data_IF_747019090080
#
_entry.id   IF_747019090080
#
_cell.length_a   1.000
_cell.length_b   1.000
_cell.length_c   1.000
_cell.angle_alpha   90.00
_cell.angle_beta   90.00
_cell.angle_gamma   90.00
#
_symmetry.space_group_name_H-M   'P 1'
#
loop_
_entity.id
_entity.type
_entity.pdbx_description
1 polymer ?
#
# COMPACT_ATOMS: atom_id res chain seq x y z
N UNK A 1 30.07 -47.21 18.63
CA UNK A 1 29.89 -45.63 19.59
C UNK A 1 29.25 -45.28 18.10
N UNK A 2 28.57 -44.52 18.67
CA UNK A 2 27.69 -43.24 17.91
C UNK A 2 28.77 -41.95 17.81
N UNK A 3 29.24 -41.65 16.13
CA UNK A 3 29.89 -40.69 15.89
C UNK A 3 29.06 -39.20 16.46
N UNK A 4 30.01 -38.66 17.17
CA UNK A 4 29.59 -37.50 17.68
C UNK A 4 29.73 -35.84 17.27
N UNK A 5 31.26 -36.00 16.27
CA UNK A 5 31.16 -35.20 15.36
C UNK A 5 32.03 -35.35 14.26
N UNK A 6 31.75 -34.55 13.43
CA UNK A 6 33.29 -34.63 12.26
C UNK A 6 33.41 -33.70 11.75
N UNK A 7 34.94 -33.47 11.56
CA UNK A 7 35.91 -32.68 11.23
C UNK A 7 36.44 -32.62 9.47
N UNK A 8 36.36 -31.70 8.58
CA UNK A 8 36.94 -32.24 7.05
C UNK A 8 37.96 -31.03 6.58
N UNK A 9 38.59 -31.62 6.20
CA UNK A 9 39.35 -30.24 5.26
C UNK A 9 40.11 -30.52 3.76
N UNK A 10 39.86 -29.87 3.33
CA UNK A 10 40.25 -30.11 1.85
C UNK A 10 39.53 -30.60 0.97
N UNK A 11 38.90 -29.32 -0.12
CA UNK A 11 37.47 -30.02 -0.74
C UNK A 11 36.71 -30.30 -0.63
N UNK A 12 36.33 -29.83 0.41
CA UNK A 12 34.62 -30.61 1.46
C UNK A 12 33.72 -29.87 0.36
N UNK A 13 32.78 -31.14 0.18
CA UNK A 13 31.79 -30.81 -0.64
C UNK A 13 30.33 -31.38 -0.32
N UNK A 14 29.35 -30.71 0.68
CA UNK A 14 28.28 -31.26 1.14
C UNK A 14 27.49 -30.81 0.42
N UNK A 15 26.45 -31.63 0.17
CA UNK A 15 24.75 -32.18 -0.96
C UNK A 15 24.59 -32.48 0.65
N UNK A 16 22.79 -31.47 0.17
CA UNK A 16 21.98 -31.85 1.05
C UNK A 16 20.59 -31.53 0.10
N UNK A 17 19.83 -32.56 -0.35
CA UNK A 17 18.76 -32.15 -1.65
C UNK A 17 19.36 -31.45 -2.79
N UNK A 18 18.85 -30.05 -2.68
CA UNK A 18 19.04 -29.69 -4.31
C UNK A 18 20.20 -28.41 -3.86
N UNK A 19 20.79 -28.49 -2.31
CA UNK A 19 21.85 -27.65 -1.89
C UNK A 19 22.79 -28.01 -2.15
N UNK A 20 23.76 -27.34 -2.86
CA UNK A 20 25.69 -27.99 -2.83
C UNK A 20 26.36 -26.22 -2.01
N UNK A 21 27.18 -26.76 -1.00
CA UNK A 21 27.84 -25.96 -0.29
C UNK A 21 29.38 -26.96 -0.69
N UNK A 22 30.62 -25.96 -1.04
CA UNK A 22 31.81 -26.14 -1.16
C UNK A 22 32.64 -25.37 -0.67
N UNK A 23 33.37 -25.68 -0.02
CA UNK A 23 34.09 -25.32 1.30
C UNK A 23 35.24 -25.75 1.73
N UNK A 24 36.48 -25.02 1.82
CA UNK A 24 37.70 -25.57 2.43
C UNK A 24 38.04 -26.53 3.72
N UNK A 25 37.38 -26.10 4.69
CA UNK A 25 37.25 -26.64 6.18
C UNK A 25 35.51 -26.75 6.84
N UNK A 26 34.93 -27.80 6.84
CA UNK A 26 33.98 -28.10 7.38
C UNK A 26 33.88 -29.00 8.98
N UNK A 27 33.54 -28.25 9.94
CA UNK A 27 33.75 -29.01 11.68
C UNK A 27 32.07 -28.94 11.59
N UNK A 28 30.94 -30.47 12.15
CA UNK A 28 29.93 -30.68 11.93
C UNK A 28 29.84 -31.18 13.40
N UNK A 29 28.84 -31.31 14.52
CA UNK A 29 28.61 -31.17 15.74
C UNK A 29 26.92 -31.94 15.56
N UNK A 30 27.09 -33.43 15.28
CA UNK A 30 25.95 -34.06 15.38
C UNK A 30 24.81 -34.12 16.79
N UNK A 31 25.26 -33.62 17.79
CA UNK A 31 24.92 -33.93 18.87
C UNK A 31 24.16 -32.45 19.35
N UNK A 32 25.03 -31.52 18.69
CA UNK A 32 24.45 -30.00 19.02
C UNK A 32 23.60 -29.64 17.84
N UNK A 33 23.57 -30.29 16.82
CA UNK A 33 23.27 -29.80 15.44
C UNK A 33 23.45 -28.26 15.07
N UNK A 34 25.32 -28.39 15.18
CA UNK A 34 25.93 -26.71 14.98
C UNK A 34 27.02 -27.37 14.44
N UNK A 35 27.33 -26.56 13.23
CA UNK A 35 28.31 -26.35 12.33
C UNK A 35 29.18 -25.54 12.06
N UNK A 36 30.37 -25.37 11.78
CA UNK A 36 31.20 -24.19 11.27
C UNK A 36 31.71 -24.75 10.00
N UNK A 37 31.55 -23.71 9.04
CA UNK A 37 32.01 -24.08 7.42
C UNK A 37 32.58 -22.66 7.11
N UNK A 38 34.31 -23.07 6.45
CA UNK A 38 35.27 -21.82 6.29
C UNK A 38 35.14 -21.81 4.72
N UNK A 39 35.63 -20.92 4.18
CA UNK A 39 35.20 -19.98 2.90
C UNK A 39 34.03 -20.95 2.11
N UNK A 40 32.92 -20.80 2.31
CA UNK A 40 31.71 -21.37 1.67
C UNK A 40 31.30 -20.69 0.46
N UNK A 41 31.16 -21.67 -0.48
CA UNK A 41 30.78 -21.23 -1.66
C UNK A 41 29.36 -22.12 -1.83
N UNK A 42 28.23 -21.48 -2.14
CA UNK A 42 27.00 -21.98 -2.36
C UNK A 42 26.09 -21.59 -4.07
N UNK A 43 25.82 -22.81 -4.30
CA UNK A 43 25.08 -21.77 -5.67
C UNK A 43 23.37 -22.22 -5.75
N UNK A 44 22.83 -21.34 -5.45
CA UNK A 44 21.47 -21.20 -5.70
C UNK A 44 20.51 -20.43 -6.84
N UNK A 45 19.59 -21.04 -6.72
CA UNK A 45 18.61 -20.29 -8.05
C UNK A 45 17.32 -19.38 -7.49
N UNK A 46 16.95 -18.62 -7.94
CA UNK A 46 15.88 -17.61 -8.39
C UNK A 46 14.33 -18.77 -9.20
N UNK A 47 13.31 -19.40 -8.16
CA UNK A 47 12.72 -19.80 -8.39
C UNK A 47 11.81 -19.03 -9.29
N UNK A 48 11.76 -17.70 -9.05
CA UNK A 48 10.91 -16.64 -10.23
C UNK A 48 11.32 -16.10 -11.46
N UNK A 49 12.75 -15.73 -11.15
CA UNK A 49 13.65 -15.63 -12.72
C UNK A 49 14.35 -16.34 -13.43
N UNK A 50 14.68 -17.78 -12.60
CA UNK A 50 15.78 -18.55 -12.90
C UNK A 50 17.19 -18.41 -13.02
N UNK A 51 17.49 -17.23 -12.19
CA UNK A 51 18.93 -16.38 -12.29
C UNK A 51 19.52 -17.45 -11.17
N UNK A 52 20.84 -17.39 -11.30
CA UNK A 52 21.45 -18.22 -10.23
C UNK A 52 22.13 -17.26 -9.85
N UNK A 53 22.17 -17.80 -8.25
CA UNK A 53 22.65 -16.80 -6.79
C UNK A 53 23.96 -17.60 -6.56
N UNK A 54 25.20 -17.10 -6.89
CA UNK A 54 25.93 -17.32 -5.80
C UNK A 54 26.33 -16.53 -4.84
N UNK A 55 26.64 -17.34 -3.51
CA UNK A 55 26.70 -16.84 -2.04
C UNK A 55 27.98 -17.22 -1.65
N UNK A 56 29.20 -16.47 -1.18
CA UNK A 56 30.32 -16.50 -0.32
C UNK A 56 30.49 -16.29 0.97
N UNK A 57 31.14 -16.79 1.78
CA UNK A 57 30.99 -16.46 3.25
C UNK A 57 32.50 -16.79 3.13
N UNK A 58 33.00 -16.06 3.96
CA UNK A 58 34.16 -16.49 4.85
C UNK A 58 34.09 -17.27 6.04
N UNK A 59 32.89 -17.24 6.99
CA UNK A 59 32.65 -18.20 7.69
C UNK A 59 31.14 -18.60 7.68
N UNK A 60 30.93 -19.47 7.99
CA UNK A 60 29.02 -19.91 8.05
C UNK A 60 29.29 -20.87 9.16
N UNK A 61 28.21 -20.20 9.91
CA UNK A 61 28.21 -21.25 10.98
C UNK A 61 26.57 -21.86 11.05
N UNK A 62 26.29 -22.63 11.62
CA UNK A 62 24.56 -23.26 11.87
C UNK A 62 24.79 -23.03 13.47
N UNK A 63 24.27 -22.11 13.98
CA UNK A 63 23.87 -21.89 15.35
C UNK A 63 22.75 -22.59 16.14
N UNK A 64 21.59 -22.73 15.14
CA UNK A 64 20.84 -24.03 15.72
C UNK A 64 20.61 -24.78 14.67
N UNK A 65 19.35 -25.38 14.75
CA UNK A 65 18.76 -26.53 13.29
C UNK A 65 18.39 -25.27 12.32
N UNK A 66 17.62 -24.44 12.95
CA UNK A 66 16.74 -22.95 12.25
C UNK A 66 17.25 -21.75 12.27
N UNK A 67 18.86 -21.53 12.58
CA UNK A 67 19.52 -20.44 12.81
C UNK A 67 20.89 -20.64 12.16
N UNK A 68 21.25 -19.85 11.32
CA UNK A 68 22.27 -19.72 10.88
C UNK A 68 23.07 -18.04 10.79
N UNK A 69 24.66 -18.22 10.79
CA UNK A 69 25.40 -17.28 10.81
C UNK A 69 25.94 -17.01 9.97
N UNK A 70 26.39 -15.78 9.10
CA UNK A 70 27.77 -15.83 8.07
C UNK A 70 28.69 -14.39 8.58
N UNK A 71 29.86 -14.75 7.99
CA UNK A 71 30.52 -13.52 8.12
C UNK A 71 31.33 -13.20 6.87
N UNK A 72 31.29 -12.01 6.56
CA UNK A 72 31.91 -11.51 5.13
C UNK A 72 31.18 -12.57 4.37
N UNK A 73 30.00 -12.20 3.85
CA UNK A 73 29.00 -12.87 3.08
C UNK A 73 29.12 -11.86 1.92
N UNK A 74 29.42 -12.63 0.51
CA UNK A 74 29.28 -11.74 -0.71
C UNK A 74 28.50 -12.26 -1.40
N UNK A 75 27.09 -11.64 -2.04
CA UNK A 75 26.11 -12.38 -3.08
C UNK A 75 26.14 -11.49 -4.62
N UNK A 76 26.11 -12.60 -5.15
CA UNK A 76 25.92 -11.92 -6.65
C UNK A 76 25.32 -12.85 -7.47
N UNK A 77 24.59 -12.80 -9.02
CA UNK A 77 24.46 -13.29 -10.11
C UNK A 77 25.20 -13.67 -10.82
N UNK A 78 26.52 -13.49 -10.51
CA UNK A 78 27.82 -13.50 -11.40
C UNK A 78 28.70 -15.25 -10.89
N UNK A 79 28.80 -15.34 -11.60
CA UNK A 79 29.91 -17.18 -11.59
C UNK A 79 31.15 -16.97 -10.97
N UNK A 80 31.46 -15.41 -11.72
CA UNK A 80 33.13 -14.64 -11.23
C UNK A 80 34.02 -14.17 -10.28
N UNK A 81 34.88 -15.37 -9.53
CA UNK A 81 35.16 -14.88 -9.20
C UNK A 81 34.99 -12.83 -8.17
N UNK A 82 35.66 -12.33 -9.19
CA UNK A 82 35.50 -10.62 -8.99
C UNK A 82 34.26 -10.57 -9.84
N UNK A 83 32.63 -10.34 -9.11
CA UNK A 83 31.52 -9.95 -10.12
C UNK A 83 31.55 -9.02 -10.04
N UNK A 84 31.11 -8.31 -11.24
CA UNK A 84 31.11 -6.62 -11.59
C UNK A 84 30.00 -6.13 -10.72
N UNK A 85 28.91 -6.63 -9.95
CA UNK A 85 27.80 -6.45 -9.15
C UNK A 85 27.68 -6.99 -7.95
N UNK A 86 27.79 -7.23 -6.86
CA UNK A 86 27.81 -7.73 -5.53
C UNK A 86 27.52 -6.83 -4.22
N UNK A 87 26.34 -7.61 -3.69
CA UNK A 87 26.26 -6.85 -2.19
C UNK A 87 26.71 -8.25 -0.85
N UNK A 88 28.15 -6.74 -0.54
CA UNK A 88 28.71 -7.40 0.34
C UNK A 88 28.31 -7.35 1.70
N UNK A 89 28.13 -8.27 3.44
CA UNK A 89 27.87 -7.85 4.26
C UNK A 89 28.89 -8.53 5.22
N UNK A 90 29.08 -7.71 6.26
CA UNK A 90 30.39 -7.82 7.04
C UNK A 90 29.45 -9.19 7.96
N UNK A 91 28.66 -9.31 8.46
CA UNK A 91 27.38 -9.68 9.61
C UNK A 91 26.05 -9.72 8.90
N UNK A 92 25.78 -11.25 8.58
CA UNK A 92 24.76 -11.59 8.71
C UNK A 92 23.69 -13.26 9.24
N UNK A 93 22.70 -13.04 10.35
CA UNK A 93 21.71 -13.99 11.26
C UNK A 93 20.72 -14.70 10.28
N UNK A 94 20.43 -15.54 9.81
CA UNK A 94 19.46 -16.13 9.32
C UNK A 94 18.60 -16.96 10.25
N UNK A 95 17.19 -16.47 10.34
CA UNK A 95 16.54 -17.60 11.27
C UNK A 95 15.42 -17.84 10.34
N UNK A 96 15.44 -19.31 10.21
CA UNK A 96 14.22 -19.59 9.72
C UNK A 96 13.01 -19.67 10.56
N UNK A 97 11.45 -18.81 9.85
CA UNK A 97 10.50 -18.89 10.28
C UNK A 97 9.61 -19.50 10.21
N UNK A 98 9.80 -20.86 9.14
CA UNK A 98 8.66 -21.66 8.34
C UNK A 98 7.78 -22.34 9.55
N UNK A 99 6.80 -21.88 9.62
CA UNK A 99 5.53 -22.82 10.56
C UNK A 99 5.01 -23.87 9.78
N UNK A 100 5.48 -24.84 10.67
CA UNK A 100 4.53 -26.44 10.19
C UNK A 100 3.38 -26.22 10.73
N UNK A 101 2.45 -26.01 9.74
CA UNK A 101 1.05 -26.08 10.02
C UNK A 101 0.51 -27.83 10.04
N UNK A 102 0.71 -28.08 11.47
CA UNK A 102 0.43 -30.04 11.51
C UNK A 102 -0.95 -29.87 10.79
N UNK A 103 -1.90 -29.18 10.68
CA UNK A 103 -3.29 -29.43 10.77
C UNK A 103 -3.73 -29.59 8.71
N UNK A 104 -3.26 -29.32 8.35
CA UNK A 104 -3.22 -29.30 6.99
C UNK A 104 -2.36 -30.24 6.12
N UNK A 105 -1.52 -30.87 6.84
CA UNK A 105 -0.32 -31.03 5.36
C UNK A 105 0.53 -30.29 4.18
N UNK A 106 -0.11 -29.04 4.40
CA UNK A 106 0.88 -27.85 3.30
C UNK A 106 1.96 -27.77 3.96
N UNK A 107 3.31 -27.85 4.08
CA UNK A 107 4.40 -26.40 4.31
C UNK A 107 3.82 -24.86 3.95
N UNK A 108 3.78 -24.19 4.58
CA UNK A 108 3.75 -23.09 4.53
C UNK A 108 4.75 -22.51 3.71
N UNK A 109 4.65 -21.49 2.65
CA UNK A 109 6.03 -20.73 1.66
C UNK A 109 6.82 -20.42 2.99
N UNK A 110 8.38 -20.92 2.67
CA UNK A 110 9.12 -21.15 3.14
C UNK A 110 9.12 -19.31 3.94
N UNK A 111 9.30 -18.91 4.85
CA UNK A 111 9.26 -17.70 5.83
C UNK A 111 10.91 -17.11 6.15
N UNK A 112 11.61 -16.57 6.44
CA UNK A 112 12.67 -16.38 6.71
C UNK A 112 12.86 -15.07 7.50
N UNK A 113 14.12 -14.52 8.10
CA UNK A 113 14.09 -13.74 8.89
C UNK A 113 16.28 -13.17 8.80
N UNK A 114 16.59 -12.68 7.78
CA UNK A 114 17.57 -12.23 7.53
C UNK A 114 17.98 -11.28 8.19
N UNK A 115 18.97 -10.42 9.50
CA UNK A 115 19.46 -9.60 9.69
C UNK A 115 21.17 -9.61 9.54
N UNK A 116 21.24 -8.05 8.80
CA UNK A 116 22.27 -7.70 7.91
C UNK A 116 22.89 -6.82 8.61
N UNK A 117 24.11 -6.48 8.63
CA UNK A 117 25.16 -5.09 9.54
C UNK A 117 26.37 -4.91 8.10
N UNK A 118 26.50 -4.16 8.27
CA UNK A 118 27.29 -3.01 6.91
C UNK A 118 27.12 -3.90 5.41
N UNK A 119 25.85 -3.21 5.20
CA UNK A 119 25.66 -3.68 3.29
C UNK A 119 26.44 -2.99 2.86
N UNK A 120 27.09 -3.50 2.06
CA UNK A 120 27.58 -2.47 0.58
C UNK A 120 26.95 -3.43 -0.38
N UNK A 121 26.47 -2.68 -1.32
CA UNK A 121 26.61 -2.78 -3.21
C UNK A 121 28.02 -2.34 -3.66
N UNK A 122 28.16 -3.35 -3.98
CA UNK A 122 29.79 -2.80 -5.10
C UNK A 122 29.27 -2.77 -6.16
N UNK A 123 30.17 -2.04 -7.22
CA UNK A 123 30.19 -2.19 -8.73
C UNK A 123 31.92 -2.23 -8.75
N UNK A 124 32.15 -3.45 -9.20
CA UNK A 124 33.74 -4.09 -9.29
C UNK A 124 33.91 -4.06 -7.87
N UNK A 125 35.10 -3.54 -7.82
CA UNK A 125 35.69 -2.94 -6.53
C UNK A 125 35.41 -1.50 -5.39
N UNK A 126 34.47 -1.02 -6.08
CA UNK A 126 34.12 0.25 -5.52
C UNK A 126 32.55 0.43 -4.76
N UNK A 127 32.31 0.81 -3.47
CA UNK A 127 31.10 0.36 -2.48
C UNK A 127 30.33 1.95 -3.59
N UNK A 128 29.67 1.67 -4.01
CA UNK A 128 28.47 2.14 -4.63
C UNK A 128 27.18 3.04 -3.72
N UNK A 129 26.81 2.18 -2.85
CA UNK A 129 25.88 2.18 -1.74
C UNK A 129 26.30 1.41 -0.79
N UNK A 130 26.38 1.76 1.11
CA UNK A 130 26.54 1.50 2.32
C UNK A 130 25.44 1.74 3.27
N UNK A 131 24.78 0.41 3.74
CA UNK A 131 23.78 0.96 4.86
C UNK A 131 24.27 0.09 6.17
N UNK A 132 24.00 0.54 7.32
CA UNK A 132 24.54 0.00 8.60
C UNK A 132 23.44 -1.22 9.10
N UNK A 133 22.39 -1.63 8.92
CA UNK A 133 21.87 -2.05 9.40
C UNK A 133 20.71 -2.61 8.06
N UNK A 134 20.51 -4.12 8.04
CA UNK A 134 19.32 -4.03 6.84
C UNK A 134 18.44 -5.73 7.72
N UNK A 135 17.64 -5.77 7.24
CA UNK A 135 16.47 -6.53 7.82
C UNK A 135 15.94 -6.93 6.67
N UNK A 136 15.82 -8.56 6.19
CA UNK A 136 15.10 -8.92 4.64
C UNK A 136 14.13 -10.52 5.48
N UNK A 137 13.17 -10.45 4.48
CA UNK A 137 12.49 -11.58 4.27
C UNK A 137 12.90 -13.06 4.16
N UNK A 138 14.28 -12.51 2.84
CA UNK A 138 14.86 -13.34 1.68
C UNK A 138 13.80 -13.65 0.71
N UNK A 139 12.27 -12.95 0.81
CA UNK A 139 11.34 -12.92 -0.41
C UNK A 139 12.23 -11.84 -1.07
N UNK A 140 12.33 -12.44 -2.22
CA UNK A 140 13.20 -12.12 -3.61
C UNK A 140 12.14 -10.89 -4.41
N UNK A 141 13.08 -9.59 -4.36
CA UNK A 141 14.71 -9.51 -4.37
C UNK A 141 15.14 -9.28 -3.21
N UNK A 142 16.51 -9.46 -2.81
CA UNK A 142 16.93 -9.30 -1.16
C UNK A 142 17.70 -8.18 -1.33
N UNK A 143 17.85 -7.07 -2.52
CA UNK A 143 18.04 -5.33 -1.97
C UNK A 143 17.28 -4.23 -1.76
N UNK A 144 17.49 -3.48 -0.58
CA UNK A 144 16.88 -2.66 -0.04
C UNK A 144 16.36 -2.03 -1.43
N UNK A 145 17.06 -1.61 -2.69
CA UNK A 145 16.71 -0.86 -3.50
C UNK A 145 15.44 -1.58 -4.48
N UNK A 146 14.31 -1.33 -4.34
CA UNK A 146 13.32 -1.70 -5.68
C UNK A 146 13.05 -1.35 -6.48
N UNK A 147 13.88 -0.11 -7.18
CA UNK A 147 14.19 0.25 -8.65
C UNK A 147 14.63 1.54 -8.51
N UNK A 148 15.55 1.95 -10.23
CA UNK A 148 15.92 3.00 -10.27
C UNK A 148 15.58 3.35 -11.92
N UNK A 149 15.19 4.60 -12.11
CA UNK A 149 14.72 5.31 -12.93
C UNK A 149 15.03 6.33 -13.48
N UNK A 150 16.14 6.91 -14.52
CA UNK A 150 16.79 7.57 -15.01
C UNK A 150 16.16 8.51 -16.37
N UNK A 151 15.62 9.33 -16.50
CA UNK A 151 14.94 10.11 -17.50
C UNK A 151 15.11 11.63 -18.14
N UNK A 152 15.12 12.19 -19.02
CA UNK A 152 15.14 12.82 -19.61
C UNK A 152 14.25 13.77 -20.22
N UNK A 153 13.34 15.03 -20.14
CA UNK A 153 12.29 15.67 -20.50
C UNK A 153 12.15 16.92 -20.76
N UNK A 154 11.28 17.76 -21.36
CA UNK A 154 11.56 19.01 -21.02
C UNK A 154 10.21 19.31 -20.00
N UNK A 155 9.58 18.90 -19.21
CA UNK A 155 8.81 19.27 -17.76
C UNK A 155 9.94 19.02 -16.90
N UNK A 156 10.79 17.82 -16.57
CA UNK A 156 11.57 17.52 -14.84
C UNK A 156 12.95 17.98 -15.45
N UNK A 157 13.28 17.96 -16.45
CA UNK A 157 14.52 17.92 -16.87
C UNK A 157 15.37 17.11 -16.69
N UNK A 158 17.00 16.44 -16.05
CA UNK A 158 17.22 15.41 -15.93
C UNK A 158 16.58 14.82 -14.70
N UNK A 159 15.78 13.47 -14.68
CA UNK A 159 15.50 12.97 -13.42
C UNK A 159 15.91 11.25 -13.09
N UNK A 160 15.95 11.80 -11.86
CA UNK A 160 16.95 10.57 -11.47
C UNK A 160 15.29 9.90 -10.04
N UNK A 161 14.89 8.85 -10.28
CA UNK A 161 13.98 8.05 -9.43
C UNK A 161 14.55 6.98 -8.43
N UNK A 162 14.60 6.79 -6.83
CA UNK A 162 14.95 5.90 -6.44
C UNK A 162 13.60 5.15 -5.40
N UNK A 163 13.66 3.84 -5.82
CA UNK A 163 12.09 3.34 -4.76
C UNK A 163 13.12 2.46 -3.99
N UNK A 164 12.82 2.65 -2.57
CA UNK A 164 13.70 1.34 -1.69
C UNK A 164 12.50 0.59 -0.88
N UNK A 165 12.52 -0.40 -0.58
CA UNK A 165 11.60 -1.16 0.73
C UNK A 165 12.23 -0.51 2.02
N UNK A 166 11.08 -0.10 2.58
CA UNK A 166 10.91 1.27 3.62
C UNK A 166 11.22 0.64 4.94
N UNK A 167 10.80 -0.60 5.19
CA UNK A 167 10.99 -1.43 6.06
C UNK A 167 12.68 -2.46 6.55
N UNK A 168 12.55 -2.38 4.77
CA UNK A 168 14.17 -3.06 4.95
C UNK A 168 15.14 -2.07 5.70
N UNK A 169 14.95 -0.73 5.09
CA UNK A 169 15.95 0.39 5.20
C UNK A 169 15.93 0.83 6.41
N UNK A 170 14.34 0.30 7.18
CA UNK A 170 14.46 0.97 8.94
C UNK A 170 14.99 -0.35 9.76
N UNK A 171 14.96 -1.16 8.97
CA UNK A 171 15.23 -2.69 10.09
C UNK A 171 14.02 -3.13 10.42
N UNK A 172 12.75 -2.98 9.67
CA UNK A 172 11.88 -3.67 10.25
C UNK A 172 11.18 -4.85 9.65
N UNK A 173 10.50 -5.72 10.70
CA UNK A 173 10.05 -6.71 9.73
C UNK A 173 8.54 -6.31 8.82
N UNK A 174 8.83 -6.55 7.58
CA UNK A 174 7.14 -6.65 6.99
C UNK A 174 6.32 -7.28 7.33
N UNK A 175 5.12 -6.64 7.96
CA UNK A 175 4.18 -7.34 7.99
C UNK A 175 3.27 -8.14 6.85
N UNK A 176 3.15 -9.26 6.81
CA UNK A 176 2.00 -10.01 5.81
C UNK A 176 1.36 -9.28 4.69
N UNK A 177 1.00 -9.15 3.69
CA UNK A 177 -0.17 -8.45 2.93
C UNK A 177 0.41 -6.92 3.30
N UNK A 178 1.30 -6.35 3.52
CA UNK A 178 2.03 -5.18 3.62
C UNK A 178 3.23 -4.94 2.87
N UNK A 179 3.09 -3.76 1.65
CA UNK A 179 4.42 -3.29 0.93
C UNK A 179 4.81 -1.97 1.09
N UNK A 180 5.97 -1.77 1.63
CA UNK A 180 6.26 -0.42 1.75
C UNK A 180 7.35 0.43 1.25
N UNK A 181 7.11 1.25 0.44
CA UNK A 181 8.10 1.90 -0.33
C UNK A 181 8.51 3.20 0.46
N UNK A 182 9.93 3.44 0.26
CA UNK A 182 10.11 4.92 0.32
C UNK A 182 10.89 5.24 -0.95
N UNK A 183 10.54 6.45 -1.30
CA UNK A 183 10.96 7.27 -2.62
C UNK A 183 11.58 8.45 -2.41
N UNK A 184 12.80 8.41 -3.21
CA UNK A 184 14.07 9.34 -3.31
C UNK A 184 14.30 9.87 -4.56
N UNK A 185 13.71 11.29 -4.84
CA UNK A 185 13.67 11.47 -6.36
C UNK A 185 14.44 13.00 -6.56
N UNK A 186 15.07 13.08 -7.60
CA UNK A 186 15.76 14.22 -8.02
C UNK A 186 14.99 14.93 -9.49
N UNK A 187 14.39 15.74 -9.62
CA UNK A 187 14.09 15.94 -11.08
C UNK A 187 15.52 17.66 -11.35
N UNK A 188 15.37 17.56 -11.96
CA UNK A 188 16.75 18.76 -12.49
C UNK A 188 16.13 20.25 -12.57
N UNK A 189 15.21 20.05 -13.58
CA UNK A 189 14.01 21.62 -13.26
C UNK A 189 13.36 21.46 -11.96
N UNK A 190 13.06 20.83 -11.20
CA UNK A 190 11.87 21.03 -10.15
C UNK A 190 12.50 20.88 -8.35
N UNK A 191 13.74 19.97 -8.43
CA UNK A 191 14.40 19.84 -6.82
C UNK A 191 14.41 18.55 -6.71
N UNK A 192 14.61 18.23 -5.32
CA UNK A 192 14.51 16.84 -4.43
C UNK A 192 13.19 16.56 -3.70
N UNK A 193 12.79 15.14 -4.25
CA UNK A 193 11.52 15.13 -3.52
C UNK A 193 11.86 13.51 -2.85
N UNK A 194 10.81 13.43 -1.91
CA UNK A 194 10.75 12.32 -0.65
C UNK A 194 9.56 11.68 -0.52
N UNK A 195 8.78 10.53 -0.04
CA UNK A 195 8.07 9.72 -0.39
C UNK A 195 7.63 8.82 0.56
N UNK A 196 6.83 8.37 0.86
CA UNK A 196 6.21 7.06 1.21
C UNK A 196 5.15 6.50 1.14
N UNK A 197 5.09 5.19 0.57
CA UNK A 197 3.97 4.68 -0.36
C UNK A 197 3.58 3.29 0.69
N UNK A 198 2.47 3.01 1.26
CA UNK A 198 2.44 1.76 1.60
C UNK A 198 0.89 1.56 1.30
N UNK A 199 1.12 -0.40 0.97
CA UNK A 199 -0.04 -0.71 0.36
C UNK A 199 -0.40 -1.69 1.76
N UNK A 200 -1.77 -1.89 2.41
CA UNK A 200 -1.76 -3.02 3.07
C UNK A 200 -3.01 -3.64 3.25
N UNK A 201 -2.81 -4.97 3.37
CA UNK A 201 -4.21 -5.80 3.28
C UNK A 201 -4.18 -6.93 3.80
N UNK A 202 -5.35 -7.23 4.94
CA UNK A 202 -5.30 -8.33 5.60
C UNK A 202 -7.03 -8.87 5.60
N UNK A 203 -6.92 -10.09 6.36
CA UNK A 203 -8.47 -10.53 6.25
C UNK A 203 -9.38 -9.70 6.39
N UNK A 204 -9.42 -8.70 7.21
CA UNK A 204 -10.62 -7.47 7.62
C UNK A 204 -10.40 -6.25 7.28
N UNK A 205 -9.53 -5.95 6.48
CA UNK A 205 -8.84 -4.66 6.09
C UNK A 205 -7.64 -4.43 5.37
N UNK A 206 -8.48 -3.56 4.61
CA UNK A 206 -6.93 -2.70 3.65
C UNK A 206 -7.11 -1.31 3.38
N UNK A 207 -6.00 -0.88 2.53
CA UNK A 207 -5.92 0.48 2.31
C UNK A 207 -4.35 0.64 2.08
N UNK A 208 -3.76 2.15 1.50
CA UNK A 208 -3.16 2.92 0.96
C UNK A 208 -3.07 4.22 1.93
N UNK A 209 -1.66 4.30 1.91
CA UNK A 209 -0.90 5.65 2.53
C UNK A 209 0.16 5.81 1.56
N UNK A 210 -0.11 7.38 1.12
CA UNK A 210 0.68 7.80 0.49
C UNK A 210 1.14 9.40 1.09
N UNK A 211 2.48 9.67 1.14
CA UNK A 211 2.91 10.74 1.46
C UNK A 211 3.93 11.64 1.01
N UNK A 212 3.92 12.25 0.19
CA UNK A 212 5.10 13.01 -0.35
C UNK A 212 5.66 14.56 -0.72
N UNK A 213 6.61 14.71 -0.40
CA UNK A 213 6.83 15.94 -0.52
C UNK A 213 7.80 16.50 -1.36
N UNK A 214 8.53 17.69 -2.07
CA UNK A 214 9.11 18.05 -3.21
C UNK A 214 9.13 19.62 -2.68
N UNK A 215 11.05 20.11 -2.87
CA UNK A 215 11.22 21.37 -3.08
C UNK A 215 11.27 21.55 -4.71
N UNK A 216 10.32 22.20 -4.93
CA UNK A 216 9.99 22.44 -6.08
C UNK A 216 10.30 23.90 -6.74
N UNK A 217 11.32 24.15 -7.17
CA UNK A 217 11.91 25.54 -7.62
C UNK A 217 11.36 25.73 -9.01
N UNK A 218 10.95 24.80 -9.74
CA UNK A 218 10.24 24.76 -11.44
C UNK A 218 8.70 25.45 -11.49
N UNK A 219 8.13 25.44 -12.96
CA UNK A 219 7.06 25.97 -13.19
C UNK A 219 6.12 25.11 -14.06
N UNK A 220 4.99 25.08 -13.59
CA UNK A 220 3.87 24.05 -14.05
C UNK A 220 3.26 24.48 -15.36
N UNK A 221 3.76 23.40 -16.15
CA UNK A 221 3.23 23.26 -17.60
C UNK A 221 1.92 22.13 -17.27
N UNK A 222 0.76 22.47 -17.44
CA UNK A 222 -0.66 22.10 -17.68
C UNK A 222 -1.28 21.51 -18.54
N UNK A 223 -1.30 22.60 -19.88
CA UNK A 223 -1.41 23.12 -20.88
C UNK A 223 -0.90 23.12 -22.18
N UNK A 224 -1.64 23.22 -23.14
CA UNK A 224 -1.05 24.41 -24.17
C UNK A 224 -1.45 25.42 -24.57
N UNK A 225 -2.42 26.08 -23.37
CA UNK A 225 -3.14 27.66 -23.41
C UNK A 225 -2.03 28.30 -22.70
N UNK A 226 -1.82 29.76 -22.91
CA UNK A 226 -0.79 30.49 -22.15
C UNK A 226 -0.66 30.59 -21.18
N UNK A 227 -2.35 30.35 -20.23
CA UNK A 227 -2.81 29.94 -19.39
C UNK A 227 -2.60 29.28 -18.14
N UNK A 228 -1.84 28.52 -18.99
CA UNK A 228 -1.66 26.82 -18.46
C UNK A 228 -0.29 26.63 -18.80
N UNK A 229 0.97 27.41 -19.03
CA UNK A 229 2.35 27.31 -19.50
C UNK A 229 2.66 28.22 -18.32
N UNK A 230 3.96 27.36 -17.89
CA UNK A 230 4.63 28.27 -16.74
C UNK A 230 3.82 28.64 -15.58
N UNK A 231 3.12 28.03 -15.25
CA UNK A 231 2.44 28.24 -13.64
C UNK A 231 3.25 27.93 -12.55
N UNK A 232 3.76 29.45 -12.27
CA UNK A 232 4.29 29.20 -10.96
C UNK A 232 3.53 29.03 -9.55
N UNK A 233 4.04 27.96 -8.57
CA UNK A 233 3.31 27.83 -7.84
C UNK A 233 3.40 28.35 -6.52
N UNK A 234 2.39 28.30 -5.77
CA UNK A 234 2.26 29.37 -4.75
C UNK A 234 3.25 29.02 -3.63
N UNK A 235 3.99 28.13 -3.00
CA UNK A 235 5.13 27.89 -2.63
C UNK A 235 6.10 26.71 -2.91
N UNK A 236 7.33 27.09 -2.90
CA UNK A 236 8.51 25.85 -3.12
C UNK A 236 8.34 24.62 -2.47
N UNK A 237 7.64 24.56 -1.09
CA UNK A 237 7.62 23.25 -0.50
C UNK A 237 5.88 22.56 -0.90
N UNK A 238 6.31 22.06 -1.92
CA UNK A 238 4.65 20.65 -2.27
C UNK A 238 4.86 19.60 -1.64
N UNK A 239 3.64 19.63 -2.30
CA UNK A 239 3.53 17.38 -1.44
C UNK A 239 1.93 17.39 -1.17
N UNK A 240 1.70 16.24 -0.67
CA UNK A 240 0.34 15.32 -0.63
C UNK A 240 0.39 14.45 0.24
N UNK A 241 -0.86 14.55 0.90
CA UNK A 241 -1.32 13.35 2.00
C UNK A 241 -2.65 12.37 1.18
N UNK A 242 -2.35 11.31 1.22
CA UNK A 242 -3.40 10.85 0.82
C UNK A 242 -3.74 9.13 1.54
N UNK A 243 -4.23 8.99 2.18
CA UNK A 243 -4.68 7.87 3.23
C UNK A 243 -6.02 7.17 2.54
N UNK A 244 -6.00 6.08 2.12
CA UNK A 244 -7.60 5.03 2.18
C UNK A 244 -7.52 3.84 3.04
N UNK A 245 -8.55 3.57 3.71
CA UNK A 245 -8.57 2.76 4.23
C UNK A 245 -10.29 1.54 4.43
N UNK A 246 -10.38 0.61 3.98
CA UNK A 246 -11.27 0.11 4.39
C UNK A 246 -11.41 -0.72 5.35
N UNK A 247 -12.44 -1.27 6.25
CA UNK A 247 -12.30 -2.22 7.60
C UNK A 247 -13.71 -2.86 6.96
N UNK A 248 -13.64 -4.35 7.27
CA UNK A 248 -15.06 -4.80 7.60
C UNK A 248 -15.09 -4.89 9.39
N UNK A 249 -16.00 -4.93 9.97
CA UNK A 249 -16.09 -4.88 11.46
C UNK A 249 -17.22 -5.76 11.89
N UNK A 250 -17.31 -6.37 12.59
CA UNK A 250 -18.13 -7.22 13.47
C UNK A 250 -19.75 -6.69 13.19
N UNK A 251 -20.39 -7.54 13.18
CA UNK A 251 -22.19 -7.10 12.40
C UNK A 251 -22.14 -6.63 11.79
N UNK A 252 -21.70 -6.79 10.36
CA UNK A 252 -21.65 -6.31 8.69
C UNK A 252 -21.67 -4.97 8.89
N UNK A 253 -20.84 -4.82 9.44
CA UNK A 253 -20.79 -3.05 10.08
C UNK A 253 -19.20 -3.03 8.65
N UNK A 254 -19.14 -2.14 7.96
CA UNK A 254 -17.73 -1.60 6.91
C UNK A 254 -17.91 -0.06 7.08
N UNK A 255 -16.46 -0.07 7.91
CA UNK A 255 -15.56 1.94 7.61
C UNK A 255 -14.91 1.81 6.44
N UNK A 256 -15.27 2.77 6.28
CA UNK A 256 -14.60 3.17 4.97
C UNK A 256 -14.41 4.76 4.94
N UNK A 257 -12.34 4.81 5.33
CA UNK A 257 -12.56 6.66 5.19
C UNK A 257 -11.49 6.62 4.43
N UNK A 258 -11.33 8.09 3.89
CA UNK A 258 -10.28 8.72 3.07
C UNK A 258 -10.01 10.12 3.51
N UNK A 259 -8.17 10.32 3.38
CA UNK A 259 -8.28 11.43 3.75
C UNK A 259 -7.41 12.21 2.85
N UNK A 260 -7.36 13.23 1.59
CA UNK A 260 -6.60 13.54 0.94
C UNK A 260 -6.22 15.16 1.27
N UNK A 261 -4.87 15.27 1.11
CA UNK A 261 -4.78 16.79 1.31
C UNK A 261 -3.72 17.10 -0.15
N UNK A 262 -3.75 18.25 -0.56
CA UNK A 262 -2.36 18.26 -1.54
C UNK A 262 -2.32 20.29 -1.66
N UNK A 263 -0.82 20.10 -1.49
CA UNK A 263 -0.34 21.75 -1.21
C UNK A 263 -0.81 22.84 -2.10
N UNK A 264 -1.70 22.64 -2.92
CA UNK A 264 -2.29 23.50 -4.21
C UNK A 264 -2.64 22.76 -5.24
N UNK A 265 -4.00 23.72 -6.17
CA UNK A 265 -4.30 22.64 -6.82
C UNK A 265 -4.04 22.54 -7.39
N UNK A 266 -2.52 22.40 -7.99
CA UNK A 266 -2.10 22.03 -9.65
C UNK A 266 -1.15 20.91 -9.08
N UNK A 267 -1.24 20.60 -7.72
CA UNK A 267 0.24 19.91 -7.44
C UNK A 267 -0.39 17.78 -8.33
N UNK A 268 -1.38 18.09 -8.05
CA UNK A 268 -2.15 16.37 -8.80
C UNK A 268 -1.98 16.67 -9.64
N UNK A 269 -2.22 17.67 -10.89
CA UNK A 269 -2.60 17.01 -11.87
C UNK A 269 -0.97 17.61 -12.58
N UNK A 270 -0.08 18.33 -11.83
CA UNK A 270 1.32 18.28 -12.49
C UNK A 270 2.08 16.88 -12.08
N UNK A 271 2.24 16.33 -11.11
CA UNK A 271 2.86 15.36 -10.44
C UNK A 271 2.13 13.86 -10.86
N UNK A 272 0.96 13.92 -10.66
CA UNK A 272 0.26 12.11 -10.74
C UNK A 272 -1.26 12.55 -11.36
N UNK A 273 -0.85 13.08 -13.02
CA UNK A 273 -1.80 13.79 -13.97
C UNK A 273 -2.58 12.42 -14.69
N UNK A 274 -1.98 10.94 -14.27
CA UNK A 274 -3.14 10.17 -14.58
C UNK A 274 -4.40 10.01 -13.47
N UNK A 275 -3.98 10.03 -12.40
CA UNK A 275 -4.64 10.35 -10.99
C UNK A 275 -5.78 11.07 -11.37
N UNK A 276 -4.95 12.27 -11.61
CA UNK A 276 -6.17 13.43 -12.05
C UNK A 276 -7.42 13.31 -13.37
N UNK A 277 -6.23 12.84 -13.89
CA UNK A 277 -7.37 12.83 -15.27
C UNK A 277 -8.88 11.33 -15.35
N UNK A 278 -8.14 10.55 -14.73
CA UNK A 278 -9.67 9.27 -14.49
C UNK A 278 -9.35 8.70 -13.47
N UNK A 279 -8.34 9.56 -12.22
CA UNK A 279 -9.07 8.59 -10.93
C UNK A 279 -10.48 9.66 -10.11
N UNK A 280 -10.67 8.40 -8.96
CA UNK A 280 -11.48 9.42 -8.18
C UNK A 280 -10.80 10.89 -8.23
N UNK A 281 -12.05 11.32 -7.79
CA UNK A 281 -12.13 12.49 -7.00
C UNK A 281 -11.36 12.59 -5.43
N UNK A 282 -10.32 13.53 -4.96
CA UNK A 282 -9.91 13.72 -3.68
C UNK A 282 -10.95 13.92 -2.97
N UNK A 283 -10.83 12.87 -2.13
CA UNK A 283 -12.05 13.46 -0.93
C UNK A 283 -11.58 13.07 0.96
N UNK A 284 -11.85 14.27 1.81
CA UNK A 284 -12.06 13.56 3.34
C UNK A 284 -13.14 13.10 4.07
N UNK A 285 -13.31 12.17 4.42
CA UNK A 285 -14.29 11.58 4.56
C UNK A 285 -14.31 9.95 5.41
N UNK A 286 -14.89 10.46 5.89
CA UNK A 286 -15.33 8.69 6.74
C UNK A 286 -17.45 8.44 7.01
N UNK A 287 -17.26 6.77 6.76
CA UNK A 287 -18.46 6.70 6.21
C UNK A 287 -18.50 5.03 7.07
N UNK A 288 -19.30 5.20 7.41
CA UNK A 288 -19.54 4.03 8.29
C UNK A 288 -20.56 3.46 8.06
N UNK A 289 -21.07 2.00 7.43
CA UNK A 289 -22.54 1.63 6.88
C UNK A 289 -22.76 0.04 7.18
N UNK A 290 -23.86 -0.15 7.75
CA UNK A 290 -24.26 -1.38 7.83
C UNK A 290 -25.37 -2.04 7.22
N UNK A 291 -25.08 -3.58 6.49
CA UNK A 291 -26.47 -3.69 5.72
C UNK A 291 -26.61 -5.48 6.04
N UNK A 292 -27.88 -5.56 6.38
CA UNK A 292 -28.81 -6.91 7.21
C UNK A 292 -29.56 -6.95 6.36
N UNK A 293 -29.76 -8.08 5.81
CA UNK A 293 -31.23 -8.54 4.71
C UNK A 293 -31.15 -7.65 4.23
N UNK A 294 -32.44 -6.58 4.64
CA UNK A 294 -33.27 -6.02 3.69
C UNK A 294 -33.21 -4.65 4.39
N UNK A 295 -32.59 -4.14 5.19
CA UNK A 295 -31.99 -3.10 5.66
C UNK A 295 -30.70 -2.74 5.36
N UNK A 296 -30.49 -1.36 5.52
CA UNK A 296 -29.13 -1.21 6.19
C UNK A 296 -29.31 0.97 6.34
N UNK A 297 -27.98 0.95 7.30
CA UNK A 297 -28.07 2.06 7.77
C UNK A 297 -26.49 3.05 7.44
N UNK A 298 -26.52 4.22 7.06
CA UNK A 298 -25.18 4.79 6.95
C UNK A 298 -25.35 6.16 7.86
N UNK A 299 -23.57 6.14 8.09
CA UNK A 299 -23.50 7.01 8.61
C UNK A 299 -21.99 7.76 8.10
N UNK A 300 -22.32 9.01 7.66
CA UNK A 300 -21.08 9.64 6.47
C UNK A 300 -20.76 11.39 7.26
N UNK A 301 -19.32 11.14 7.51
CA UNK A 301 -18.48 12.32 7.41
C UNK A 301 -17.94 12.81 6.67
N UNK A 302 -18.25 14.08 5.66
CA UNK A 302 -17.33 14.11 4.70
C UNK A 302 -16.72 15.91 4.69
N UNK A 303 -15.46 16.49 5.25
CA UNK A 303 -15.17 17.89 5.16
C UNK A 303 -14.47 17.83 4.25
N UNK A 304 -14.03 18.85 4.35
CA UNK A 304 -12.92 19.85 2.96
C UNK A 304 -11.80 20.40 3.56
N UNK A 305 -10.02 19.25 3.66
CA UNK A 305 -8.61 19.94 3.68
C UNK A 305 -8.70 20.84 2.97
N UNK A 306 -8.80 20.69 1.53
CA UNK A 306 -8.10 21.46 0.32
C UNK A 306 -9.11 22.72 -0.15
N UNK A 307 -8.65 23.93 0.39
CA UNK A 307 -9.41 25.28 0.51
C UNK A 307 -9.46 25.66 -0.92
N UNK A 308 -8.94 25.47 -2.18
CA UNK A 308 -9.02 25.30 -3.48
C UNK A 308 -10.41 24.62 -3.95
N UNK A 309 -10.68 24.07 -3.28
CA UNK A 309 -11.82 22.98 -4.00
C UNK A 309 -13.17 23.16 -3.67
N UNK A 310 -14.22 22.88 -4.59
CA UNK A 310 -15.45 23.39 -4.27
C UNK A 310 -16.31 21.94 -3.72
N UNK A 311 -16.72 21.95 -2.61
CA UNK A 311 -17.15 21.17 -1.82
C UNK A 311 -18.31 21.09 -1.23
N UNK A 312 -19.46 20.54 -0.83
CA UNK A 312 -20.27 20.07 -0.32
C UNK A 312 -19.70 19.41 0.69
N UNK A 313 -19.57 19.88 2.15
CA UNK A 313 -19.39 19.36 3.33
C UNK A 313 -20.74 18.33 3.97
N UNK A 314 -20.49 17.54 4.98
CA UNK A 314 -21.65 16.46 5.35
C UNK A 314 -21.00 16.02 6.95
N UNK A 315 -21.75 16.96 7.51
CA UNK A 315 -21.65 16.83 8.98
C UNK A 315 -22.53 16.57 10.01
N UNK A 316 -23.12 15.86 10.52
CA UNK A 316 -23.18 14.82 9.93
C UNK A 316 -24.10 14.26 8.99
N UNK A 317 -24.29 13.53 8.16
CA UNK A 317 -25.18 12.44 7.40
C UNK A 317 -25.57 11.10 8.15
N UNK A 318 -26.75 10.93 7.96
CA UNK A 318 -27.18 9.32 8.28
C UNK A 318 -28.45 9.35 7.34
N UNK A 319 -27.84 7.78 7.09
CA UNK A 319 -28.92 7.35 6.13
C UNK A 319 -30.11 6.31 6.24
N UNK A 320 -31.31 5.99 5.93
CA UNK A 320 -31.56 4.25 6.53
C UNK A 320 -32.42 4.14 5.11
N UNK A 321 -32.07 3.05 4.84
CA UNK A 321 -32.62 2.21 3.36
C UNK A 321 -33.31 1.28 4.28
N UNK A 322 -34.83 0.49 3.41
CA UNK A 322 -35.53 -0.59 3.55
C UNK A 322 -35.68 -1.17 2.64
N UNK A 323 -34.96 -1.99 1.51
CA UNK A 323 -35.32 -2.32 0.14
C UNK A 323 -36.16 -3.64 0.00
N UNK A 324 -37.32 -3.72 0.67
CA UNK A 324 -38.66 -4.55 0.75
C UNK A 324 -38.61 -5.22 2.05
N UNK A 325 -39.60 -4.88 2.49
CA UNK A 325 -40.43 -5.89 3.39
C UNK A 325 -41.79 -6.52 3.40
N UNK A 326 -42.10 -7.49 3.36
CA UNK A 326 -43.27 -8.40 3.06
C UNK A 326 -43.94 -8.37 4.51
N UNK A 327 -44.93 -7.58 3.83
CA UNK A 327 -46.71 -7.40 4.73
C UNK A 327 -47.77 -8.10 4.81
N UNK A 328 -48.31 -8.77 5.97
CA UNK A 328 -49.63 -9.06 5.94
C UNK A 328 -49.63 -10.73 4.81
N UNK A 329 -48.86 -11.32 5.28
CA UNK A 329 -48.57 -12.20 4.16
C UNK A 329 -48.33 -12.67 2.79
N UNK A 330 -47.26 -11.88 2.54
CA UNK A 330 -46.64 -12.01 1.75
C UNK A 330 -48.13 -10.54 0.73
N UNK A 331 -48.69 -10.11 0.68
CA UNK A 331 -49.89 -9.64 -0.10
C UNK A 331 -49.16 -7.60 -0.25
N UNK A 332 -48.45 -7.51 0.72
CA UNK A 332 -47.55 -6.00 0.25
C UNK A 332 -46.46 -6.13 0.48
N UNK A 333 -45.69 -4.97 -0.43
CA UNK A 333 -44.64 -4.99 0.24
C UNK A 333 -43.87 -3.46 0.68
N UNK A 334 -43.18 -3.12 1.97
CA UNK A 334 -42.75 -1.63 1.95
C UNK A 334 -41.32 -1.58 2.11
N UNK A 335 -41.30 -0.14 1.45
CA UNK A 335 -40.21 0.08 0.85
C UNK A 335 -39.68 1.50 1.91
N UNK A 336 -38.77 1.71 2.48
CA UNK A 336 -38.65 3.15 2.80
C UNK A 336 -37.03 3.69 2.52
N UNK A 337 -36.75 4.97 2.48
CA UNK A 337 -35.38 5.25 2.08
C UNK A 337 -35.79 6.79 3.30
N UNK A 338 -34.80 6.88 4.14
CA UNK A 338 -34.96 8.24 4.84
C UNK A 338 -33.25 8.58 4.88
N UNK A 339 -33.39 9.56 4.71
CA UNK A 339 -31.73 10.91 4.84
C UNK A 339 -31.87 11.98 5.88
N UNK A 340 -31.06 12.39 6.65
CA UNK A 340 -31.18 13.52 7.44
C UNK A 340 -29.75 13.63 7.45
N UNK A 341 -29.50 14.86 7.10
CA UNK A 341 -28.04 15.42 6.57
C UNK A 341 -27.91 17.10 7.39
N UNK A 342 -26.55 17.02 7.64
CA UNK A 342 -26.27 18.68 7.80
C UNK A 342 -24.78 18.94 7.05
N UNK A 343 -25.45 20.01 5.81
CA UNK A 343 -24.59 20.19 4.95
C UNK A 343 -24.02 22.20 4.86
N UNK A 344 -22.76 21.71 4.68
CA UNK A 344 -22.39 22.99 4.72
C UNK A 344 -21.62 23.04 2.96
N UNK A 345 -21.89 24.41 2.22
CA UNK A 345 -20.94 24.53 0.92
C UNK A 345 -20.26 25.46 1.11
N UNK A 346 -18.90 24.78 0.13
CA UNK A 346 -17.07 25.55 0.32
C UNK A 346 -17.12 25.76 -0.65
N UNK A 347 -16.44 26.90 -1.49
CA UNK A 347 -16.04 27.54 -2.10
C UNK A 347 -14.73 27.75 -2.58
N UNK A 348 -13.77 27.18 -3.39
CA UNK A 348 -12.45 27.26 -3.44
C UNK A 348 -12.28 28.82 -3.75
N UNK A 349 -10.78 29.30 -2.56
CA UNK A 349 -10.74 30.62 -2.22
C UNK A 349 -10.36 31.64 -3.85
N UNK A 350 -10.17 30.78 -5.04
CA UNK A 350 -10.37 31.34 -5.57
C UNK A 350 -11.09 31.63 -6.95
N UNK A 351 -12.46 31.24 -6.30
CA UNK A 351 -13.70 31.46 -7.01
C UNK A 351 -14.41 32.74 -6.66
N UNK A 352 -15.13 33.56 -7.79
CA UNK A 352 -15.59 34.63 -7.50
C UNK A 352 -17.28 34.59 -7.08
N UNK A 353 -17.77 33.10 -7.03
CA UNK A 353 -19.11 33.04 -6.65
C UNK A 353 -19.44 33.02 -5.17
N UNK A 354 -20.47 34.30 -5.36
CA UNK A 354 -20.86 34.55 -3.98
C UNK A 354 -22.17 33.44 -3.23
N UNK A 355 -21.81 32.72 -2.75
CA UNK A 355 -22.38 31.65 -2.06
C UNK A 355 -22.63 31.57 -0.21
N UNK A 356 -24.13 31.58 -0.04
CA UNK A 356 -24.35 31.53 1.26
C UNK A 356 -23.47 29.94 2.02
N UNK A 357 -22.30 30.22 2.65
CA UNK A 357 -22.04 29.09 3.57
C UNK A 357 -22.64 28.84 4.97
N UNK A 358 -23.15 29.27 5.26
CA UNK A 358 -24.10 28.93 6.42
C UNK A 358 -24.55 27.43 6.80
N UNK A 359 -24.43 26.38 7.68
CA UNK A 359 -24.73 25.49 7.44
C UNK A 359 -26.35 25.46 7.24
N UNK A 360 -26.77 24.41 7.01
CA UNK A 360 -28.23 24.03 6.85
C UNK A 360 -28.65 22.85 6.79
N UNK A 361 -30.13 22.51 7.51
CA UNK A 361 -30.42 20.92 7.57
C UNK A 361 -31.13 20.50 6.59
N UNK A 362 -30.92 19.02 5.85
CA UNK A 362 -31.58 18.40 4.45
C UNK A 362 -32.13 17.11 5.88
N UNK A 363 -33.40 16.81 5.21
CA UNK A 363 -34.00 15.62 5.18
C UNK A 363 -34.83 15.43 4.30
N UNK A 364 -34.96 14.17 3.92
CA UNK A 364 -35.68 13.42 3.11
C UNK A 364 -36.31 12.54 3.43
N UNK A 365 -37.58 11.66 3.27
CA UNK A 365 -38.22 10.37 3.19
C UNK A 365 -39.32 10.16 1.90
N UNK A 366 -38.71 9.12 2.00
CA UNK A 366 -39.36 8.59 0.29
C UNK A 366 -40.32 7.19 1.04
N UNK A 367 -41.47 6.66 1.58
CA UNK A 367 -42.37 5.77 1.96
C UNK A 367 -42.67 4.84 0.54
N UNK A 368 -42.70 3.60 0.31
CA UNK A 368 -43.46 3.12 -1.27
C UNK A 368 -44.08 1.94 -0.92
N UNK A 369 -45.44 1.39 -1.20
CA UNK A 369 -46.07 0.36 -0.66
C UNK A 369 -46.75 -0.70 -1.63
N UNK A 370 -46.25 -1.53 -2.06
CA UNK A 370 -46.76 -2.14 -3.28
C UNK A 370 -47.15 -3.57 -3.28
N UNK A 371 -48.41 -3.72 -4.07
CA UNK A 371 -49.37 -5.10 -3.91
C UNK A 371 -48.75 -6.03 -5.04
N UNK A 372 -47.98 -6.87 -4.66
CA UNK A 372 -47.87 -7.94 -6.09
C UNK A 372 -49.08 -8.82 -6.54
N UNK A 373 -49.51 -8.96 -7.48
CA UNK A 373 -50.35 -9.61 -8.21
C UNK A 373 -50.15 -10.71 -9.33
N UNK A 374 -50.52 -11.74 -8.59
CA UNK A 374 -49.89 -13.23 -9.73
C UNK A 374 -51.51 -13.54 -10.33
N UNK A 375 -51.35 -13.29 -11.81
CA UNK A 375 -52.55 -14.22 -12.44
C UNK A 375 -51.51 -15.02 -13.64
N UNK A 376 -51.77 -16.08 -14.21
CA UNK A 376 -51.05 -16.89 -15.24
C UNK A 376 -50.61 -16.09 -16.39
N UNK A 377 -51.13 -15.16 -17.03
CA UNK A 377 -50.47 -14.49 -17.96
C UNK A 377 -50.37 -13.02 -17.85
N UNK A 378 -50.31 -12.66 -16.19
CA UNK A 378 -49.78 -10.94 -15.84
C UNK A 378 -49.40 -10.87 -15.08
N UNK A 379 -48.49 -10.28 -14.34
CA UNK A 379 -47.81 -10.06 -12.80
C UNK A 379 -48.54 -8.26 -13.12
N UNK A 380 -49.23 -7.73 -12.24
CA UNK A 380 -49.43 -6.49 -12.08
C UNK A 380 -49.02 -6.01 -10.77
N UNK A 381 -48.05 -4.73 -10.51
CA UNK A 381 -47.84 -4.72 -9.33
C UNK A 381 -47.93 -3.46 -9.09
N UNK A 382 -49.47 -3.17 -8.53
CA UNK A 382 -49.75 -1.30 -7.87
C UNK A 382 -49.21 -1.19 -6.93
N UNK A 383 -48.89 0.08 -6.86
CA UNK A 383 -48.10 0.65 -6.16
C UNK A 383 -48.45 2.32 -5.53
N UNK A 384 -48.30 2.84 -4.09
CA UNK A 384 -48.53 3.98 -3.69
C UNK A 384 -47.15 4.47 -2.85
N UNK A 385 -46.92 5.66 -3.46
CA UNK A 385 -44.75 6.02 -3.08
C UNK A 385 -45.75 7.41 -2.35
N UNK A 386 -44.83 7.71 -1.24
CA UNK A 386 -44.65 9.59 -0.56
C UNK A 386 -43.67 9.81 -1.06
N UNK A 387 -43.39 11.49 -1.32
CA UNK A 387 -41.98 11.40 -0.72
C UNK A 387 -41.93 13.33 -0.21
N UNK A 388 -41.51 13.00 1.02
CA UNK A 388 -41.39 14.72 1.62
C UNK A 388 -39.80 14.96 2.43
N UNK A 389 -39.60 15.97 1.84
CA UNK A 389 -38.45 16.66 1.39
C UNK A 389 -38.22 18.10 2.31
N UNK A 390 -37.74 18.26 3.19
CA UNK A 390 -36.97 19.88 3.67
C UNK A 390 -35.55 20.11 4.01
N UNK A 391 -35.59 21.33 3.90
CA UNK A 391 -34.12 22.13 3.52
C UNK A 391 -34.46 23.66 4.43
N UNK A 392 -33.89 24.15 5.45
CA UNK A 392 -34.25 25.26 6.08
C UNK A 392 -32.99 26.07 5.09
N UNK A 393 -32.28 26.12 4.08
CA UNK A 393 -31.40 26.87 3.67
C UNK A 393 -32.15 27.72 2.48
N UNK A 394 -32.68 26.92 1.61
CA UNK A 394 -34.07 27.63 0.29
C UNK A 394 -35.21 27.47 0.21
N UNK A 395 -35.68 26.54 1.52
CA UNK A 395 -37.16 26.51 1.87
C UNK A 395 -37.74 25.96 0.40
N UNK A 396 -38.26 24.44 0.80
CA UNK A 396 -38.88 24.22 -0.37
C UNK A 396 -40.41 24.53 -0.89
N UNK A 397 -40.36 25.72 -1.76
CA UNK A 397 -41.72 26.46 -2.18
C UNK A 397 -41.65 25.06 -3.38
N UNK A 398 -42.52 24.36 -2.97
CA UNK A 398 -43.58 23.47 -3.73
C UNK A 398 -44.76 24.23 -5.05
N UNK A 399 -44.69 25.17 -5.92
CA UNK A 399 -45.55 25.70 -6.24
C UNK A 399 -45.88 24.06 -6.85
N UNK A 400 -47.17 23.62 -6.73
CA UNK A 400 -47.97 22.77 -7.56
C UNK A 400 -48.47 23.49 -8.85
N UNK A 401 -47.96 22.75 -9.94
CA UNK A 401 -48.57 23.14 -11.36
C UNK A 401 -49.79 21.31 -11.06
#
# INVERSE_FOLDING_TARGET
GAIEAIYMSGDVIITEGRRTIRADELYYDFTRKKALVINAVMRSFDASRGIPIYVRAAKLRQLAENKFAGENVTLTSSEFYLPQISLNISDVIITDTTTIDERVGKVSDSSYDAQMRDVRLKLDDKTIFYWPIMRSNLQRPDTPLKSVHVGYDNTWGASLETRWYLARLLGLLEAEGTDSTFALDYYGKRGLGSGVEIDYERENYFGRLLGYIIQDSGEDRLGRTDSRKDLEPPSKLRGRFFWQHKHFLPYNWQLTTETSYASDENFIEGYYRSEFNVGKEQETYIHLKRIEDNWALSFLGKGRLNNFVDKLEEFPSAEFHLTGQSLFDDMFTLYSDSEVSQLRQRIGEKHSIAINEKRFSFVSHRTEFDMPLYSAPFKIVPFVAGTFGYDDRSGFRRSLV
#
